data_IF_304887798226
#
_entry.id   IF_304887798226
#
_cell.length_a   1.000
_cell.length_b   1.000
_cell.length_c   1.000
_cell.angle_alpha   90.00
_cell.angle_beta   90.00
_cell.angle_gamma   90.00
#
_symmetry.space_group_name_H-M   'P 1'
#
loop_
_entity.id
_entity.type
_entity.pdbx_description
1 polymer ?
#
# COMPACT_ATOMS: atom_id res chain seq x y z
N UNK A 1 -7.88 7.60 -1.88
CA UNK A 1 -7.22 7.77 -3.15
C UNK A 1 -8.40 8.15 -4.27
N UNK A 2 -8.77 9.48 -4.92
CA UNK A 2 -9.83 9.18 -5.74
C UNK A 2 -8.83 9.67 -6.86
N UNK A 3 -8.52 9.64 -7.64
CA UNK A 3 -7.82 10.64 -8.72
C UNK A 3 -8.44 10.34 -10.12
N UNK A 4 -9.20 11.82 -10.75
CA UNK A 4 -9.94 12.15 -11.43
C UNK A 4 -11.62 11.02 -11.49
N UNK A 5 -12.26 10.96 -10.76
CA UNK A 5 -12.82 9.54 -9.94
C UNK A 5 -12.98 8.58 -10.98
N UNK A 6 -11.55 8.11 -11.15
CA UNK A 6 -11.47 7.01 -11.84
C UNK A 6 -11.21 5.59 -10.96
N UNK A 7 -12.67 4.34 -11.53
CA UNK A 7 -12.43 2.78 -10.77
C UNK A 7 -11.83 2.46 -11.18
N UNK A 8 -11.25 1.02 -10.20
CA UNK A 8 -9.93 0.63 -10.17
C UNK A 8 -10.65 -1.36 -10.66
N UNK A 9 -10.13 -1.53 -11.64
CA UNK A 9 -10.86 -3.21 -11.66
C UNK A 9 -10.37 -3.90 -10.30
N UNK A 10 -11.56 -4.96 -9.61
CA UNK A 10 -11.06 -6.08 -8.90
C UNK A 10 -9.88 -6.76 -9.02
N UNK A 11 -8.63 -6.72 -8.75
CA UNK A 11 -7.58 -8.01 -9.01
C UNK A 11 -8.12 -9.25 -8.80
N UNK A 12 -8.00 -10.69 -9.07
CA UNK A 12 -8.41 -12.06 -8.79
C UNK A 12 -7.97 -11.93 -7.37
N UNK A 13 -8.47 -13.07 -6.63
CA UNK A 13 -8.50 -13.05 -5.66
C UNK A 13 -7.27 -14.33 -5.29
N UNK A 14 -6.12 -14.06 -5.82
CA UNK A 14 -5.05 -14.32 -6.03
C UNK A 14 -3.98 -13.79 -5.50
N UNK A 15 -2.92 -14.53 -4.35
CA UNK A 15 -1.33 -13.56 -4.27
C UNK A 15 -0.83 -13.01 -5.12
N UNK A 16 -0.47 -11.87 -5.49
CA UNK A 16 0.54 -11.59 -6.83
C UNK A 16 -0.35 -10.89 -7.68
N UNK A 17 -1.65 -11.39 -7.88
CA UNK A 17 -2.95 -10.61 -8.79
C UNK A 17 -2.73 -9.35 -8.70
N UNK A 18 -2.99 -8.26 -10.30
CA UNK A 18 -2.76 -6.85 -10.07
C UNK A 18 -3.84 -7.02 -11.38
N UNK A 19 -4.27 -5.69 -11.36
CA UNK A 19 -5.07 -4.90 -12.29
C UNK A 19 -4.60 -3.46 -12.60
N UNK A 20 -4.05 -2.99 -13.77
CA UNK A 20 -3.49 -1.70 -13.73
C UNK A 20 -4.66 -0.62 -13.82
N UNK A 21 -4.51 0.48 -13.03
CA UNK A 21 -4.95 1.82 -12.92
C UNK A 21 -4.92 2.61 -13.80
N UNK A 22 -5.86 2.83 -14.91
CA UNK A 22 -5.82 3.56 -16.29
C UNK A 22 -6.33 4.85 -16.19
N UNK A 23 -5.53 5.94 -16.14
CA UNK A 23 -6.20 7.05 -16.28
C UNK A 23 -5.80 7.79 -18.10
N UNK A 24 -6.98 8.15 -18.51
CA UNK A 24 -6.12 9.01 -19.65
C UNK A 24 -5.31 8.51 -20.65
N UNK A 25 -5.37 7.09 -21.04
CA UNK A 25 -4.19 6.53 -21.45
C UNK A 25 -3.49 5.71 -20.70
N UNK A 26 -3.05 6.75 -19.63
CA UNK A 26 -1.43 6.16 -19.03
C UNK A 26 -1.87 5.20 -17.85
N UNK A 27 -0.83 4.46 -17.07
CA UNK A 27 -1.23 3.65 -16.46
C UNK A 27 -0.02 4.42 -15.32
N UNK A 28 -1.03 4.63 -14.07
CA UNK A 28 -0.97 5.49 -12.71
C UNK A 28 -0.22 4.37 -11.97
N UNK A 29 -0.60 3.43 -12.09
CA UNK A 29 -0.44 2.44 -10.68
C UNK A 29 -1.08 1.30 -10.65
N UNK A 30 -1.42 0.00 -9.47
CA UNK A 30 -1.80 -1.36 -9.60
C UNK A 30 -2.78 -1.34 -8.37
N UNK A 31 -3.88 -2.11 -8.99
CA UNK A 31 -4.21 -2.38 -7.75
C UNK A 31 -3.87 -4.02 -7.08
N UNK A 32 -3.32 -4.16 -6.58
CA UNK A 32 -2.48 -5.53 -5.68
C UNK A 32 -3.10 -6.43 -5.14
N UNK A 33 -3.23 -7.69 -5.22
CA UNK A 33 -3.63 -8.39 -4.12
C UNK A 33 -2.26 -8.93 -3.61
N UNK A 34 -2.08 -8.63 -2.35
CA UNK A 34 -0.63 -9.06 -1.58
C UNK A 34 -1.30 -10.11 -0.52
N UNK A 35 -2.76 -10.29 -0.23
CA UNK A 35 -3.29 -11.02 0.37
C UNK A 35 -4.73 -11.53 0.45
N UNK A 36 -5.05 -12.70 0.18
CA UNK A 36 -6.48 -13.35 -0.09
C UNK A 36 -7.39 -12.76 0.41
N UNK A 37 -8.83 -12.70 0.20
CA UNK A 37 -9.68 -12.50 0.85
C UNK A 37 -9.77 -11.61 1.83
N UNK A 38 -9.24 -10.40 1.40
CA UNK A 38 -8.83 -9.02 2.04
C UNK A 38 -8.37 -7.67 1.03
N UNK A 39 -8.67 -6.65 1.24
CA UNK A 39 -8.94 -5.22 0.34
C UNK A 39 -7.55 -5.56 -0.20
N UNK A 40 -7.60 -5.10 -1.57
CA UNK A 40 -5.61 -5.02 -2.13
C UNK A 40 -5.76 -3.60 -1.84
N UNK A 41 -4.00 -3.22 -2.20
CA UNK A 41 -3.46 -2.37 -1.82
C UNK A 41 -3.52 -1.78 -3.00
N UNK A 42 -2.86 -0.51 -3.36
CA UNK A 42 -2.83 0.57 -4.33
C UNK A 42 -1.52 1.09 -4.85
N UNK A 43 -0.54 0.20 -5.72
CA UNK A 43 0.47 0.84 -5.56
C UNK A 43 1.07 1.78 -7.04
N UNK A 44 1.90 2.34 -6.67
CA UNK A 44 2.28 3.51 -7.83
C UNK A 44 3.66 3.33 -7.73
N UNK A 45 4.25 4.23 -8.98
CA UNK A 45 5.84 4.64 -8.74
C UNK A 45 5.98 5.83 -8.00
N UNK A 46 7.32 5.98 -7.47
CA UNK A 46 7.61 6.81 -6.67
C UNK A 46 8.33 7.65 -7.72
N UNK A 47 9.83 7.96 -6.86
CA UNK A 47 10.60 8.62 -8.00
C UNK A 47 11.64 8.11 -8.73
N UNK A 48 12.13 7.72 -9.74
CA UNK A 48 13.22 7.09 -10.08
C UNK A 48 13.18 5.79 -10.19
N UNK A 49 11.97 5.15 -10.28
CA UNK A 49 11.74 3.59 -10.02
C UNK A 49 10.31 3.37 -11.30
N UNK A 50 10.64 2.34 -12.13
CA UNK A 50 9.29 2.06 -13.04
C UNK A 50 7.88 1.00 -12.32
N UNK A 51 6.94 0.52 -13.08
CA UNK A 51 5.64 0.02 -12.04
C UNK A 51 6.47 -1.15 -11.80
N UNK A 52 7.23 -2.00 -12.56
CA UNK A 52 7.23 -3.06 -12.44
C UNK A 52 8.43 -3.19 -11.32
N UNK A 53 9.22 -2.26 -11.59
CA UNK A 53 10.25 -2.61 -10.39
C UNK A 53 9.40 -2.35 -8.70
N UNK A 54 8.77 -1.18 -8.97
CA UNK A 54 7.80 -1.02 -7.98
C UNK A 54 7.12 -2.24 -7.05
N UNK A 55 6.56 -3.13 -7.70
CA UNK A 55 5.59 -4.23 -7.39
C UNK A 55 6.73 -5.28 -7.36
N UNK A 56 7.72 -6.28 -8.11
CA UNK A 56 8.36 -6.36 -7.50
C UNK A 56 9.56 -6.50 -6.40
N UNK A 57 9.96 -5.04 -6.08
CA UNK A 57 10.06 -5.00 -4.61
C UNK A 57 8.76 -5.01 -3.28
N UNK A 58 7.61 -4.19 -3.55
CA UNK A 58 6.63 -4.38 -2.91
C UNK A 58 6.33 -5.67 -2.49
N UNK A 59 6.25 -6.71 -3.88
CA UNK A 59 5.82 -8.48 -3.23
C UNK A 59 6.75 -9.06 -2.61
N UNK A 60 8.67 -8.69 -2.81
CA UNK A 60 8.86 -9.45 -1.76
C UNK A 60 9.35 -8.99 -0.62
N UNK A 61 8.73 -7.83 -0.53
CA UNK A 61 8.46 -7.28 1.14
C UNK A 61 7.25 -7.50 2.10
N UNK A 62 5.80 -8.79 1.54
CA UNK A 62 5.18 -9.32 1.87
C UNK A 62 5.48 -10.25 2.72
N UNK A 63 4.50 -10.27 4.10
CA UNK A 63 4.46 -11.79 4.61
C UNK A 63 2.74 -12.06 4.84
N UNK A 64 2.96 -13.15 5.73
CA UNK A 64 1.41 -13.71 6.14
C UNK A 64 0.56 -12.59 7.13
N UNK A 65 1.91 -11.98 7.33
CA UNK A 65 0.87 -11.35 8.77
C UNK A 65 -0.04 -10.17 8.61
N UNK A 66 -0.07 -9.66 7.15
CA UNK A 66 -0.78 -8.41 6.69
C UNK A 66 -0.60 -8.24 5.42
N UNK A 67 -1.61 -7.30 5.04
CA UNK A 67 -1.65 -7.00 3.64
C UNK A 67 -1.04 -6.37 2.81
N UNK A 68 -0.17 -5.76 4.35
CA UNK A 68 0.73 -4.41 3.90
C UNK A 68 2.30 -4.84 4.07
N UNK A 69 3.27 -4.14 2.79
CA UNK A 69 4.66 -4.52 3.24
C UNK A 69 5.12 -4.22 3.87
N UNK A 70 6.24 -5.21 4.92
CA UNK A 70 6.55 -5.23 5.96
C UNK A 70 7.08 -3.67 6.43
N UNK A 71 7.85 -2.89 5.70
CA UNK A 71 8.39 -1.52 6.28
C UNK A 71 7.27 -0.99 6.68
N UNK A 72 5.93 -1.08 5.54
CA UNK A 72 4.68 -0.14 5.75
C UNK A 72 4.16 -0.59 7.32
N UNK A 73 4.06 -1.53 7.29
CA UNK A 73 3.26 -2.02 8.51
C UNK A 73 4.22 -1.92 9.25
N UNK A 74 5.44 -1.80 9.79
CA UNK A 74 6.06 -1.72 11.12
C UNK A 74 6.23 -0.41 11.46
N UNK A 75 5.61 0.99 10.72
CA UNK A 75 6.16 2.29 10.57
C UNK A 75 4.46 2.86 11.30
N UNK A 76 3.67 2.07 10.57
CA UNK A 76 2.20 2.27 10.89
C UNK A 76 1.92 1.70 12.28
N UNK A 77 2.22 0.85 12.31
CA UNK A 77 2.15 -0.14 14.11
C UNK A 77 3.11 1.10 14.89
N UNK A 78 4.57 1.19 14.70
CA UNK A 78 5.48 2.45 15.08
C UNK A 78 4.11 3.54 16.14
N UNK A 79 3.79 4.48 14.36
CA UNK A 79 3.22 5.67 14.84
C UNK A 79 1.77 5.64 15.45
N UNK A 80 1.46 4.34 15.59
CA UNK A 80 0.06 4.05 16.43
C UNK A 80 0.57 3.92 17.61
N UNK A 81 1.57 3.37 18.82
CA UNK A 81 2.05 3.15 19.77
C UNK A 81 2.31 4.77 20.25
N UNK A 82 3.09 4.98 19.39
CA UNK A 82 3.94 6.79 19.67
C UNK A 82 2.51 7.75 20.42
N UNK A 83 1.72 7.89 18.89
CA UNK A 83 0.42 8.67 19.16
C UNK A 83 0.04 7.78 20.43
N UNK A 84 -0.37 7.38 20.90
CA UNK A 84 -0.82 6.37 22.02
C UNK A 84 -0.33 7.52 23.34
N UNK A 85 1.18 6.94 22.83
CA UNK A 85 2.37 7.38 24.41
C UNK A 85 1.93 8.71 24.79
N UNK A 86 1.80 9.77 23.49
CA UNK A 86 1.88 11.58 23.19
C UNK A 86 0.30 11.74 23.58
N UNK A 87 -0.68 11.37 23.47
CA UNK A 87 -1.91 11.18 24.22
C UNK A 87 -2.06 10.94 25.90
N UNK A 88 -1.31 10.11 26.39
CA UNK A 88 -1.34 9.94 27.38
C UNK A 88 -0.17 10.71 28.48
N UNK A 89 0.62 11.32 27.42
CA UNK A 89 1.76 11.81 28.20
C UNK A 89 1.90 13.38 27.64
N UNK A 90 1.01 14.26 27.88
CA UNK A 90 1.10 15.48 27.05
C UNK A 90 1.92 16.47 27.46
N UNK A 91 3.12 16.33 28.77
CA UNK A 91 3.98 17.56 28.76
C UNK A 91 5.11 16.95 28.43
N UNK A 92 5.28 15.67 27.62
CA UNK A 92 7.13 15.86 26.33
C UNK A 92 6.41 16.05 25.13
N UNK A 93 5.62 16.38 24.80
CA UNK A 93 4.87 17.36 23.53
C UNK A 93 5.57 18.76 23.35
N UNK A 94 6.13 19.40 24.08
CA UNK A 94 7.27 20.59 24.59
C UNK A 94 8.62 20.56 23.88
#
# INVERSE_FOLDING_TARGET
>A
MKIKQTDFVMPDNKFGAYTDIVIDGEVYGRAVRTRQDVKPIFLSCGHLIDLDSSYDIAMSLINRESRLPIPVRLADLETHTLRGYYRENPKLTE
#
